data_IF_049621117417
#
_entry.id   IF_049621117417
#
_cell.length_a   1.000
_cell.length_b   1.000
_cell.length_c   1.000
_cell.angle_alpha   90.00
_cell.angle_beta   90.00
_cell.angle_gamma   90.00
#
_symmetry.space_group_name_H-M   'P 1'
#
loop_
_entity.id
_entity.type
_entity.pdbx_description
1 polymer ?
#
# COMPACT_ATOMS: atom_id res chain seq x y z
N UNK A 1 6.64 9.76 -18.81
CA UNK A 1 7.54 10.98 -17.58
C UNK A 1 9.03 10.44 -17.96
N UNK A 2 9.83 11.40 -17.43
CA UNK A 2 11.66 11.59 -17.51
C UNK A 2 11.96 11.62 -16.29
N UNK A 3 12.09 10.04 -15.36
CA UNK A 3 12.43 10.07 -14.27
C UNK A 3 14.04 9.24 -14.32
N UNK A 4 14.68 10.13 -13.43
CA UNK A 4 15.79 10.01 -13.02
C UNK A 4 16.23 8.71 -12.31
N UNK A 5 17.48 7.63 -12.64
CA UNK A 5 17.10 6.23 -12.37
C UNK A 5 17.23 5.91 -11.00
N UNK A 6 17.60 6.45 -9.66
CA UNK A 6 17.52 6.45 -8.39
C UNK A 6 15.24 6.36 -8.53
N UNK A 7 14.68 6.91 -8.86
CA UNK A 7 12.99 6.84 -8.88
C UNK A 7 12.97 5.76 -9.92
N UNK A 8 13.36 5.24 -10.88
CA UNK A 8 13.01 4.07 -11.45
C UNK A 8 13.38 2.94 -10.56
N UNK A 9 14.64 3.08 -9.86
CA UNK A 9 14.70 1.60 -8.86
C UNK A 9 13.77 1.67 -7.88
N UNK A 10 13.62 3.01 -7.22
CA UNK A 10 12.45 3.42 -6.13
C UNK A 10 11.01 2.25 -6.21
N UNK A 11 10.71 3.12 -7.51
CA UNK A 11 9.26 2.57 -8.23
C UNK A 11 9.08 0.87 -8.86
N UNK A 12 10.59 0.34 -9.40
CA UNK A 12 10.95 -1.13 -9.39
C UNK A 12 10.73 -1.87 -8.45
N UNK A 13 11.28 -1.08 -6.92
CA UNK A 13 11.32 -1.76 -5.65
C UNK A 13 10.27 -1.89 -5.04
N UNK A 14 9.06 -0.62 -5.28
CA UNK A 14 7.73 -0.39 -4.64
C UNK A 14 6.53 -1.47 -5.51
N UNK A 15 6.46 -1.36 -6.88
CA UNK A 15 6.06 -2.55 -8.00
C UNK A 15 6.10 -3.85 -7.53
N UNK A 16 7.35 -4.26 -7.21
CA UNK A 16 8.09 -6.05 -6.66
C UNK A 16 7.37 -5.93 -5.36
N UNK A 17 7.39 -5.18 -4.30
CA UNK A 17 7.12 -5.48 -3.20
C UNK A 17 6.20 -5.75 -2.62
N UNK A 18 4.50 -4.57 -3.61
CA UNK A 18 3.73 -4.47 -3.39
C UNK A 18 2.96 -5.75 -4.43
N UNK A 19 3.45 -5.66 -5.27
CA UNK A 19 3.43 -7.15 -5.96
C UNK A 19 3.20 -8.87 -5.20
N UNK A 20 4.55 -8.43 -4.79
CA UNK A 20 4.81 -9.65 -3.54
C UNK A 20 3.94 -9.83 -2.49
N UNK A 21 3.51 -8.85 -1.59
CA UNK A 21 2.07 -8.44 -0.65
C UNK A 21 1.38 -8.90 -1.38
N UNK A 22 0.44 -8.73 -2.59
CA UNK A 22 -0.53 -9.09 -2.97
C UNK A 22 -0.42 -10.89 -3.66
N UNK A 23 0.64 -11.17 -3.83
CA UNK A 23 0.59 -12.52 -3.98
C UNK A 23 0.40 -13.76 -2.56
N UNK A 24 1.44 -13.07 -1.16
CA UNK A 24 1.30 -13.42 -0.10
C UNK A 24 -0.23 -13.73 0.22
N UNK A 25 -1.22 -12.36 -0.08
CA UNK A 25 -2.74 -12.67 0.47
C UNK A 25 -3.78 -13.91 -0.22
N UNK A 26 -3.00 -14.60 -0.91
CA UNK A 26 -3.78 -16.36 -1.29
C UNK A 26 -3.21 -17.11 -0.32
N UNK A 27 -2.25 -16.40 0.65
CA UNK A 27 -2.21 -18.07 2.12
C UNK A 27 -3.06 -17.15 3.09
N UNK A 28 -3.93 -15.56 2.83
CA UNK A 28 -5.11 -15.45 3.64
C UNK A 28 -6.20 -15.91 3.68
N UNK A 29 -6.48 -16.56 2.24
CA UNK A 29 -7.61 -17.57 2.40
C UNK A 29 -7.56 -18.81 2.85
N UNK A 30 -6.45 -19.46 3.10
CA UNK A 30 -5.92 -20.70 4.22
C UNK A 30 -6.46 -20.86 4.91
N UNK A 31 -7.17 -21.44 5.65
CA UNK A 31 -8.05 -22.29 6.82
C UNK A 31 -7.10 -22.79 7.94
N UNK A 32 -5.92 -23.97 7.05
CA UNK A 32 -5.00 -24.38 8.21
C UNK A 32 -3.86 -22.91 8.12
N UNK A 33 -3.80 -22.06 7.71
CA UNK A 33 -3.03 -21.00 8.08
C UNK A 33 -3.59 -19.56 9.03
N UNK A 34 -5.31 -19.39 8.87
CA UNK A 34 -5.45 -18.82 9.42
C UNK A 34 -7.19 -18.37 10.44
N UNK A 35 -7.20 -18.30 11.46
CA UNK A 35 -8.59 -18.90 12.25
C UNK A 35 -9.27 -18.00 11.93
N UNK A 36 -10.48 -18.08 11.33
CA UNK A 36 -11.23 -17.36 10.32
C UNK A 36 -11.16 -16.40 8.87
N UNK A 37 -10.31 -17.40 8.24
CA UNK A 37 -10.29 -16.90 6.81
C UNK A 37 -11.44 -16.13 6.56
N UNK A 38 -11.42 -15.09 5.87
CA UNK A 38 -12.71 -14.37 5.35
C UNK A 38 -11.88 -14.02 3.88
N UNK A 39 -12.73 -15.10 2.72
CA UNK A 39 -12.34 -14.85 1.69
C UNK A 39 -12.33 -12.78 0.81
N UNK A 40 -13.66 -12.43 1.44
CA UNK A 40 -13.67 -10.87 1.04
C UNK A 40 -12.63 -10.02 1.39
N UNK A 41 -12.14 -10.08 2.96
CA UNK A 41 -10.77 -9.49 2.85
C UNK A 41 -9.39 -9.63 2.64
N UNK A 42 -9.05 -11.11 2.62
CA UNK A 42 -7.88 -11.45 1.55
C UNK A 42 -8.25 -10.90 0.02
N UNK A 43 -9.53 -10.71 -0.53
CA UNK A 43 -9.94 -10.00 -1.51
C UNK A 43 -9.39 -8.67 -2.27
N UNK A 44 -10.02 -7.82 -0.97
CA UNK A 44 -10.05 -6.58 -0.92
C UNK A 44 -8.31 -5.93 -0.37
N UNK A 45 -7.88 -6.82 0.23
CA UNK A 45 -6.14 -6.44 0.39
C UNK A 45 -5.34 -7.18 -0.87
N UNK A 46 -5.74 -8.20 -1.77
CA UNK A 46 -5.20 -8.58 -3.01
C UNK A 46 -5.78 -6.91 -3.87
N UNK A 47 -6.85 -6.84 -4.32
CA UNK A 47 -7.14 -5.85 -4.75
C UNK A 47 -6.38 -4.46 -4.06
N UNK A 48 -6.48 -4.17 -3.02
CA UNK A 48 -5.19 -2.74 -2.56
C UNK A 48 -3.81 -2.85 -2.60
N UNK A 49 -3.10 -3.99 -2.79
CA UNK A 49 -1.84 -3.93 -2.78
C UNK A 49 -1.32 -4.13 -4.58
N UNK A 50 -2.34 -4.98 -5.23
CA UNK A 50 -2.63 -4.91 -6.68
C UNK A 50 -2.90 -3.82 -7.36
N UNK A 51 -3.68 -2.73 -6.91
CA UNK A 51 -3.63 -1.22 -7.43
C UNK A 51 -2.07 -0.70 -6.95
N UNK A 52 -1.69 -0.57 -6.04
CA UNK A 52 -0.96 0.23 -5.57
C UNK A 52 0.54 -0.36 -6.56
N UNK A 53 0.48 -1.56 -6.63
CA UNK A 53 1.60 -2.35 -7.35
C UNK A 53 1.41 -1.52 -9.04
N UNK A 54 0.17 -1.67 -9.64
CA UNK A 54 0.12 -1.29 -10.77
C UNK A 54 0.19 0.61 -11.26
N UNK A 55 0.08 1.07 -9.98
CA UNK A 55 0.38 2.42 -9.86
C UNK A 55 1.87 2.64 -10.35
N UNK A 56 2.60 1.90 -9.25
CA UNK A 56 4.20 2.15 -9.64
C UNK A 56 4.89 1.61 -11.02
N UNK A 57 3.83 0.39 -11.49
CA UNK A 57 4.30 -0.14 -12.57
C UNK A 57 3.84 0.99 -14.28
N UNK A 58 3.28 1.57 -13.72
CA UNK A 58 2.47 2.13 -14.83
C UNK A 58 3.79 3.27 -15.18
N UNK A 59 4.35 4.09 -13.66
CA UNK A 59 5.69 5.43 -13.52
C UNK A 59 6.81 4.45 -14.31
N UNK A 60 6.70 3.23 -13.74
CA UNK A 60 8.02 2.31 -14.87
C UNK A 60 7.91 2.43 -16.60
N UNK A 61 6.77 2.13 -16.72
CA UNK A 61 6.14 2.32 -18.31
C UNK A 61 5.75 4.31 -18.61
N UNK A 62 6.67 4.44 -17.66
CA UNK A 62 6.93 6.30 -17.99
C UNK A 62 5.67 7.14 -18.51
N UNK A 63 4.17 6.24 -18.11
CA UNK A 63 2.75 6.80 -18.26
C UNK A 63 2.67 7.48 -16.43
N UNK A 64 2.08 8.70 -16.30
CA UNK A 64 2.18 9.25 -15.03
C UNK A 64 0.08 8.46 -14.87
N UNK A 65 -0.10 7.97 -13.70
CA UNK A 65 -1.14 7.54 -13.55
C UNK A 65 -2.30 8.89 -13.24
N UNK A 66 -3.69 9.02 -13.48
CA UNK A 66 -4.32 9.76 -13.52
C UNK A 66 -4.87 10.48 -12.21
N UNK A 67 -4.65 11.44 -12.02
CA UNK A 67 -5.05 12.27 -10.57
C UNK A 67 -6.05 11.57 -9.44
N UNK A 68 -7.03 11.03 -10.22
CA UNK A 68 -8.22 10.69 -9.79
C UNK A 68 -8.35 9.30 -9.08
N UNK A 69 -7.23 8.35 -9.99
CA UNK A 69 -6.88 7.22 -9.57
C UNK A 69 -5.82 7.24 -8.53
N UNK A 70 -4.91 7.89 -8.59
CA UNK A 70 -4.00 8.71 -6.84
C UNK A 70 -4.53 9.22 -6.02
N UNK A 71 -5.93 9.74 -6.17
CA UNK A 71 -7.09 9.78 -4.79
C UNK A 71 -7.83 9.01 -4.33
N UNK A 72 -8.00 8.42 -5.47
CA UNK A 72 -8.97 6.91 -5.29
C UNK A 72 -7.56 6.00 -3.97
N UNK A 73 -6.51 5.50 -4.45
CA UNK A 73 -5.64 4.69 -3.98
C UNK A 73 -4.99 5.62 -2.73
N UNK A 74 -5.19 6.94 -2.30
CA UNK A 74 -4.73 7.53 -1.30
C UNK A 74 -5.86 7.08 -0.53
N UNK A 75 -7.40 7.41 -0.77
CA UNK A 75 -8.63 7.47 0.26
C UNK A 75 -8.50 5.43 0.17
N UNK A 76 -8.18 4.60 -0.22
CA UNK A 76 -8.05 3.11 -0.30
C UNK A 76 -6.99 3.20 1.00
N UNK A 77 -5.65 3.75 1.12
CA UNK A 77 -4.74 3.57 2.28
C UNK A 77 -4.98 4.55 3.24
N UNK A 78 -5.86 5.39 3.65
CA UNK A 78 -6.37 5.80 4.30
C UNK A 78 -7.57 5.11 5.14
N UNK A 79 -8.36 4.54 4.57
CA UNK A 79 -9.71 3.41 4.95
C UNK A 79 -9.15 2.37 5.96
N UNK A 80 -8.08 1.51 4.77
CA UNK A 80 -7.46 0.15 5.67
C UNK A 80 -6.22 0.90 6.73
N UNK A 81 -5.89 2.13 7.05
CA UNK A 81 -5.10 2.37 7.94
C UNK A 81 -6.02 2.71 9.07
N UNK A 82 -7.17 3.00 9.07
CA UNK A 82 -8.58 3.45 9.84
C UNK A 82 -8.85 2.40 10.68
N UNK A 83 -8.85 0.96 9.54
CA UNK A 83 -9.58 -0.07 9.80
C UNK A 83 -8.86 -1.54 10.81
N UNK A 84 -7.44 -0.87 10.77
CA UNK A 84 -6.01 -1.32 11.43
C UNK A 84 -5.52 -0.86 12.82
N UNK A 85 -5.63 0.37 12.70
CA UNK A 85 -5.24 1.29 13.36
C UNK A 85 -5.52 0.98 15.07
N UNK A 86 -6.52 0.58 14.90
CA UNK A 86 -6.88 -0.51 16.57
C UNK A 86 -5.86 -1.01 16.89
N UNK A 87 -5.41 -2.18 16.09
CA UNK A 87 -4.47 -3.02 16.61
C UNK A 87 -3.18 -2.12 16.72
N UNK A 88 -2.87 -1.33 15.93
CA UNK A 88 -1.74 -0.36 16.39
C UNK A 88 -1.60 0.16 18.01
N UNK A 89 -2.54 0.36 17.79
CA UNK A 89 -3.07 1.55 19.39
C UNK A 89 -2.69 0.38 20.59
N UNK A 90 -3.42 -1.06 20.31
CA UNK A 90 -3.17 -1.74 21.46
C UNK A 90 -1.78 -2.53 21.44
N UNK A 91 -1.10 -2.16 20.60
CA UNK A 91 1.03 -3.12 20.32
C UNK A 91 1.39 -1.93 20.74
N UNK A 92 1.27 -0.28 20.83
CA UNK A 92 1.85 0.46 21.48
C UNK A 92 1.53 1.16 22.41
N UNK A 93 -0.05 0.37 23.10
CA UNK A 93 -0.51 1.25 24.04
C UNK A 93 -1.45 0.30 25.14
N UNK A 94 -1.06 -0.87 24.84
CA UNK A 94 -1.55 -1.93 25.42
C UNK A 94 -0.66 -2.34 26.58
N UNK A 95 -1.40 -3.60 27.04
CA UNK A 95 -1.00 -4.00 28.53
C UNK A 95 0.46 -5.03 27.91
N UNK A 96 0.36 -5.59 26.93
CA UNK A 96 1.68 -6.96 26.55
C UNK A 96 2.34 -6.08 25.85
N UNK A 97 3.41 -6.56 25.63
CA UNK A 97 4.94 -5.77 24.92
C UNK A 97 4.31 -5.77 23.11
N UNK A 98 4.75 -4.46 23.03
CA UNK A 98 4.87 -4.51 21.19
C UNK A 98 5.89 -5.47 20.81
N UNK A 99 5.24 -5.80 19.51
CA UNK A 99 6.08 -6.77 18.77
C UNK A 99 4.80 -6.45 16.99
N UNK A 100 6.48 -6.85 16.69
CA UNK A 100 5.95 -6.86 15.01
C UNK A 100 6.24 -8.24 14.46
N UNK A 101 7.07 -9.25 15.03
CA UNK A 101 7.19 -9.93 15.06
C UNK A 101 5.93 -11.68 15.82
N UNK A 102 5.68 -12.39 14.75
CA UNK A 102 4.89 -13.32 15.27
C UNK A 102 5.78 -14.71 15.00
N UNK A 103 5.93 -15.38 16.56
CA UNK A 103 6.59 -17.02 16.23
C UNK A 103 5.52 -18.31 15.84
N UNK A 104 3.89 -17.63 15.35
CA UNK A 104 3.43 -18.57 15.42
C UNK A 104 1.93 -17.87 14.65
N UNK A 105 1.25 -18.10 13.27
CA UNK A 105 0.79 -17.58 12.87
C UNK A 105 -1.23 -17.70 14.19
N UNK A 106 -0.94 -18.12 14.84
CA UNK A 106 -2.39 -18.13 16.27
C UNK A 106 -2.61 -16.65 16.30
N UNK A 107 -4.20 -17.29 16.42
CA UNK A 107 -5.25 -15.64 16.45
C UNK A 107 -4.89 -15.51 17.95
N UNK A 108 -4.06 -15.96 18.81
CA UNK A 108 -4.06 -15.50 20.16
C UNK A 108 -3.42 -13.93 20.27
N UNK A 109 -2.84 -13.53 19.30
CA UNK A 109 -2.40 -11.81 19.20
C UNK A 109 -2.72 -11.26 17.99
N UNK A 110 -4.07 -10.75 18.23
CA UNK A 110 -4.55 -10.13 16.31
C UNK A 110 -3.63 -9.07 16.37
N UNK A 111 -3.39 -8.11 17.25
CA UNK A 111 -2.89 -6.87 17.29
C UNK A 111 -1.73 -6.36 16.64
N UNK A 112 -0.61 -7.60 16.15
CA UNK A 112 0.94 -8.01 15.38
C UNK A 112 0.04 -7.78 14.13
N UNK A 113 -0.55 -8.61 13.47
CA UNK A 113 -1.14 -8.50 12.47
C UNK A 113 -1.70 -7.35 11.70
N UNK A 114 -2.94 -6.73 12.74
CA UNK A 114 -3.56 -5.33 11.95
C UNK A 114 -2.25 -4.52 12.17
N UNK A 115 -1.40 -4.63 12.98
CA UNK A 115 -0.29 -3.25 13.06
C UNK A 115 0.79 -3.29 11.89
N UNK A 116 1.15 -4.89 11.54
CA UNK A 116 1.72 -4.67 9.92
C UNK A 116 1.19 -4.29 9.08
N UNK A 117 -0.45 -4.45 8.75
CA UNK A 117 -1.45 -3.70 7.76
C UNK A 117 -1.44 -2.76 8.01
N UNK A 118 -1.79 -2.07 9.11
CA UNK A 118 -1.53 -0.58 9.17
C UNK A 118 0.07 0.15 8.10
N UNK A 119 1.06 -0.62 9.06
CA UNK A 119 1.96 -0.33 8.67
C UNK A 119 2.26 -0.34 6.90
N UNK A 120 1.79 -1.22 6.52
CA UNK A 120 2.20 -1.76 5.05
C UNK A 120 0.73 -0.58 3.99
N UNK A 121 0.23 -0.33 4.89
CA UNK A 121 -1.30 1.12 3.86
C UNK A 121 -0.36 2.19 4.40
N UNK A 122 0.02 2.47 5.99
CA UNK A 122 1.17 3.47 5.47
C UNK A 122 2.33 4.06 4.79
N UNK A 123 3.18 2.70 4.33
CA UNK A 123 3.91 2.43 3.44
C UNK A 123 3.18 2.81 1.95
N UNK A 124 1.99 2.65 1.44
CA UNK A 124 1.15 2.37 0.41
C UNK A 124 1.18 3.97 0.43
N UNK A 125 0.47 4.71 1.51
CA UNK A 125 0.30 5.51 0.93
C UNK A 125 1.33 7.30 1.16
N UNK A 126 2.52 6.53 1.73
CA UNK A 126 3.79 7.19 1.69
C UNK A 126 4.37 7.12 -0.35
N UNK A 127 4.02 5.74 -0.93
CA UNK A 127 4.38 5.54 -1.92
C UNK A 127 3.24 6.33 -3.59
N UNK A 128 2.12 6.47 -3.04
CA UNK A 128 1.40 7.31 -4.09
C UNK A 128 1.59 8.67 -3.77
N UNK A 129 2.09 9.18 -2.44
CA UNK A 129 2.21 10.39 -2.57
C UNK A 129 3.42 11.28 -2.85
N UNK A 130 4.72 9.91 -3.24
CA UNK A 130 5.87 10.09 -3.99
C UNK A 130 5.50 9.83 -5.47
N UNK A 131 4.76 9.10 -5.92
CA UNK A 131 3.84 9.60 -7.27
C UNK A 131 3.24 10.05 -7.82
N UNK A 132 2.93 10.63 -7.00
CA UNK A 132 1.82 12.24 -7.09
C UNK A 132 2.86 12.84 -7.41
N UNK A 133 4.04 13.49 -6.44
CA UNK A 133 5.26 13.88 -6.78
C UNK A 133 6.16 13.68 -8.16
N UNK A 134 6.65 12.87 -8.30
CA UNK A 134 6.97 12.53 -9.37
C UNK A 134 5.67 12.97 -10.55
N UNK A 135 5.06 12.74 -10.75
CA UNK A 135 3.71 13.08 -11.86
C UNK A 135 3.82 14.60 -12.24
N UNK A 136 3.69 15.04 -10.82
CA UNK A 136 3.85 16.95 -11.34
C UNK A 136 5.29 17.58 -11.52
N UNK A 137 6.36 16.76 -11.27
CA UNK A 137 7.60 17.09 -11.04
C UNK A 137 8.29 16.35 -12.25
N UNK A 138 8.19 15.61 -12.98
CA UNK A 138 8.69 14.74 -14.05
C UNK A 138 7.66 13.97 -15.03
N UNK A 139 5.98 14.50 -14.83
CA UNK A 139 5.22 14.27 -16.21
C UNK A 139 5.69 15.03 -17.37
N UNK A 140 5.55 14.60 -18.31
CA UNK A 140 5.84 15.28 -19.80
C UNK A 140 4.04 16.03 -19.51
N UNK A 141 4.63 17.43 -19.52
CA UNK A 141 4.02 18.55 -19.88
C UNK A 141 2.43 18.70 -19.81
N UNK A 142 1.50 18.61 -19.45
CA UNK A 142 0.01 19.55 -19.34
C UNK A 142 0.51 20.94 -19.18
N UNK A 143 0.04 21.37 -20.60
CA UNK A 143 0.88 22.74 -21.08
C UNK A 143 -0.03 23.54 -19.41
N UNK A 144 0.86 24.45 -18.66
CA UNK A 144 0.27 24.77 -17.82
C UNK A 144 -0.53 26.18 -18.61
N UNK A 145 -1.84 25.65 -18.79
CA UNK A 145 -2.73 27.05 -18.91
C UNK A 145 -2.76 28.53 -18.50
N UNK A 146 -1.73 28.54 -19.76
CA UNK A 146 -2.03 30.41 -19.67
C UNK A 146 -2.58 31.48 -17.91
N UNK A 147 -2.22 32.01 -17.77
CA UNK A 147 -1.40 32.86 -18.57
C UNK A 147 -2.54 33.50 -19.16
N UNK A 148 -3.52 34.09 -18.80
CA UNK A 148 -4.88 34.81 -19.68
C UNK A 148 -4.71 35.96 -18.70
N UNK A 149 -4.35 36.92 -19.35
CA UNK A 149 -4.92 38.19 -19.20
C UNK A 149 -5.79 38.92 -17.72
#
# INVERSE_FOLDING_TARGET
>A
MKLPISLRILNGFAMALFGAFAVFQYNDIDPEVYHRASSLDAALWLGFYALVSTLFALALMKRSAPRWLLLFGAVACLVKMGQTGWGLWINIFGQDTFTMMQVSMSSADPRVELSREFFGALIALAGIAALWWQGRRFGLGVPTEAGVS
#
